data_IF_094168738128
#
_entry.id   IF_094168738128
#
_cell.length_a   1.000
_cell.length_b   1.000
_cell.length_c   1.000
_cell.angle_alpha   90.00
_cell.angle_beta   90.00
_cell.angle_gamma   90.00
#
_symmetry.space_group_name_H-M   'P 1'
#
loop_
_entity.id
_entity.type
_entity.pdbx_description
1 polymer ?
#
# COMPACT_ATOMS: atom_id res chain seq x y z
N UNK A 1 -0.98 -12.11 -21.71
CA UNK A 1 -1.78 -12.27 -20.54
C UNK A 1 -2.25 -11.52 -19.76
N UNK A 2 -3.27 -10.91 -19.86
CA UNK A 2 -3.97 -9.83 -19.06
C UNK A 2 -3.51 -10.05 -17.66
N UNK A 3 -4.07 -8.87 -16.94
CA UNK A 3 -3.86 -9.29 -15.21
C UNK A 3 -4.71 -9.94 -14.58
N UNK A 4 -6.36 -10.32 -15.05
CA UNK A 4 -7.21 -11.44 -15.10
C UNK A 4 -6.75 -12.90 -14.95
N UNK A 5 -5.54 -13.72 -16.41
CA UNK A 5 -5.41 -14.23 -16.29
C UNK A 5 -4.04 -14.40 -15.22
N UNK A 6 -3.35 -13.97 -14.80
CA UNK A 6 -2.58 -14.41 -13.54
C UNK A 6 -3.24 -14.22 -12.26
N UNK A 7 -3.72 -13.35 -11.90
CA UNK A 7 -4.65 -13.46 -11.13
C UNK A 7 -5.67 -14.91 -10.56
N UNK A 8 -6.66 -15.47 -11.83
CA UNK A 8 -7.34 -16.63 -11.64
C UNK A 8 -5.86 -17.39 -11.71
N UNK A 9 -4.89 -17.61 -12.26
CA UNK A 9 -3.83 -18.52 -11.41
C UNK A 9 -2.96 -18.97 -10.00
N UNK A 10 -3.18 -17.51 -9.65
CA UNK A 10 -2.56 -17.43 -8.67
C UNK A 10 -3.92 -17.90 -7.21
N UNK A 11 -5.34 -17.57 -7.72
CA UNK A 11 -6.35 -17.71 -6.83
C UNK A 11 -6.54 -19.32 -6.61
N UNK A 12 -5.83 -20.07 -8.22
CA UNK A 12 -6.27 -21.45 -8.27
C UNK A 12 -5.14 -22.10 -7.07
N UNK A 13 -3.99 -21.16 -6.59
CA UNK A 13 -3.53 -21.96 -5.25
C UNK A 13 -2.83 -20.39 -3.87
N UNK A 14 -3.79 -20.23 -3.24
CA UNK A 14 -3.98 -18.88 -2.41
C UNK A 14 -2.85 -19.71 -1.62
N UNK A 15 -2.19 -20.47 -1.07
CA UNK A 15 -1.74 -20.99 -0.23
C UNK A 15 -0.65 -20.62 -0.39
N UNK A 16 0.01 -20.48 -1.81
CA UNK A 16 1.02 -20.23 -2.00
C UNK A 16 1.36 -18.48 -2.40
N UNK A 17 0.13 -18.26 -2.74
CA UNK A 17 0.15 -16.58 -3.10
C UNK A 17 -0.38 -15.65 -2.29
N UNK A 18 -0.92 -15.96 -1.03
CA UNK A 18 -1.68 -14.89 -0.60
C UNK A 18 -1.93 -15.47 1.15
N UNK A 19 -2.10 -17.18 1.49
CA UNK A 19 -1.73 -16.95 2.93
C UNK A 19 -0.11 -17.04 3.26
N UNK A 20 -0.59 -16.35 4.53
CA UNK A 20 0.98 -15.63 5.40
C UNK A 20 0.61 -16.52 6.79
N UNK A 21 2.26 -16.71 7.84
CA UNK A 21 1.50 -17.56 9.27
C UNK A 21 0.65 -16.60 9.85
N UNK A 22 0.34 -14.85 9.91
CA UNK A 22 -0.53 -14.23 10.54
C UNK A 22 -2.17 -14.77 10.35
N UNK A 23 -2.05 -15.46 9.20
CA UNK A 23 -3.77 -15.52 9.23
C UNK A 23 -4.05 -16.58 10.00
N UNK A 24 -3.08 -18.08 10.02
CA UNK A 24 -3.27 -19.08 10.43
C UNK A 24 -3.17 -18.76 12.14
N UNK A 25 -2.31 -18.03 12.48
CA UNK A 25 -2.36 -17.36 14.01
C UNK A 25 -3.52 -17.14 14.43
N UNK A 26 -3.78 -15.84 13.71
CA UNK A 26 -4.83 -15.17 14.43
C UNK A 26 -6.65 -15.09 13.86
N UNK A 27 -6.11 -16.70 13.18
CA UNK A 27 -7.61 -17.28 12.52
C UNK A 27 -8.77 -16.50 11.52
N UNK A 28 -7.65 -15.78 10.63
CA UNK A 28 -8.40 -15.22 8.94
C UNK A 28 -9.07 -15.85 8.35
N UNK A 29 -10.17 -15.76 8.21
CA UNK A 29 -10.79 -16.58 7.02
C UNK A 29 -10.77 -16.21 5.72
N UNK A 30 -10.50 -16.57 4.64
CA UNK A 30 -10.58 -16.54 3.58
C UNK A 30 -11.89 -16.47 2.56
N UNK A 31 -12.46 -15.27 2.03
CA UNK A 31 -13.50 -15.51 1.75
C UNK A 31 -13.49 -14.98 -0.06
N UNK A 32 -15.17 -14.70 -0.16
CA UNK A 32 -15.14 -14.10 -1.49
C UNK A 32 -16.29 -12.85 -1.41
N UNK A 33 -16.12 -11.63 -1.53
CA UNK A 33 -17.38 -10.88 -1.78
C UNK A 33 -18.13 -10.92 -2.48
N UNK A 34 -19.65 -10.60 -1.73
CA UNK A 34 -20.76 -11.37 -2.58
C UNK A 34 -21.07 -9.82 -3.84
N UNK A 35 -20.26 -9.23 -3.36
CA UNK A 35 -20.83 -7.72 -4.28
C UNK A 35 -19.56 -8.03 -5.60
N UNK A 36 -18.30 -7.77 -5.14
CA UNK A 36 -17.35 -7.40 -6.30
C UNK A 36 -16.84 -9.04 -7.21
N UNK A 37 -16.89 -10.04 -6.12
CA UNK A 37 -16.30 -11.51 -6.03
C UNK A 37 -14.77 -11.49 -5.91
N UNK A 38 -14.03 -10.58 -5.42
CA UNK A 38 -12.83 -10.53 -5.15
C UNK A 38 -12.58 -11.36 -3.78
N UNK A 39 -11.63 -12.00 -3.69
CA UNK A 39 -11.57 -13.00 -2.62
C UNK A 39 -10.52 -11.75 -1.15
N UNK A 40 -10.95 -11.68 -0.30
CA UNK A 40 -10.49 -11.23 0.92
C UNK A 40 -9.96 -12.35 2.05
N UNK A 41 -9.52 -11.85 3.29
CA UNK A 41 -9.08 -12.79 4.44
C UNK A 41 -9.80 -11.39 5.15
N UNK A 42 -10.64 -11.71 6.54
CA UNK A 42 -10.87 -11.34 7.74
C UNK A 42 -10.93 -12.28 8.84
N UNK A 43 -11.34 -11.74 9.97
CA UNK A 43 -11.22 -12.28 11.35
C UNK A 43 -12.79 -12.38 11.59
N UNK A 44 -13.60 -11.50 10.75
CA UNK A 44 -14.67 -11.60 11.31
C UNK A 44 -15.53 -12.23 10.42
N UNK A 45 -17.31 -12.38 10.63
CA UNK A 45 -18.61 -13.16 9.74
C UNK A 45 -18.77 -12.35 8.78
N UNK A 46 -18.37 -10.91 8.46
CA UNK A 46 -18.55 -10.18 7.25
C UNK A 46 -18.64 -10.96 5.73
N UNK A 47 -19.11 -10.46 4.71
CA UNK A 47 -19.75 -11.41 3.26
C UNK A 47 -19.01 -10.44 2.09
N UNK A 48 -18.86 -9.01 2.59
CA UNK A 48 -18.39 -7.92 1.26
C UNK A 48 -17.02 -7.38 2.07
N UNK A 49 -16.29 -7.06 1.26
CA UNK A 49 -14.88 -6.96 1.26
C UNK A 49 -15.09 -5.37 1.77
N UNK A 50 -14.08 -4.92 2.05
CA UNK A 50 -13.38 -3.34 2.72
C UNK A 50 -13.24 -2.71 1.15
N UNK A 51 -13.63 -3.18 -0.34
CA UNK A 51 -13.30 -1.89 -0.76
C UNK A 51 -13.81 -1.00 -0.87
N UNK A 52 -13.83 -0.05 -1.36
CA UNK A 52 -14.66 1.59 -1.74
C UNK A 52 -15.57 1.45 -2.64
N UNK A 53 -15.81 0.28 -3.97
CA UNK A 53 -16.78 0.49 -4.36
C UNK A 53 -18.03 -0.42 -3.87
N UNK A 54 -17.58 -1.61 -2.51
CA UNK A 54 -18.26 -2.44 -2.04
C UNK A 54 -19.23 -1.97 -1.17
N UNK A 55 -18.06 -1.17 0.03
CA UNK A 55 -18.34 -0.63 1.30
C UNK A 55 -18.33 1.29 1.13
N UNK A 56 -19.17 1.91 1.42
CA UNK A 56 -18.87 3.31 1.82
C UNK A 56 -18.04 3.05 3.17
N UNK A 57 -17.24 4.23 3.43
CA UNK A 57 -16.34 4.66 4.43
C UNK A 57 -16.79 4.71 5.79
N UNK A 58 -16.74 4.25 6.98
CA UNK A 58 -17.13 4.02 7.74
C UNK A 58 -16.41 4.78 9.26
N UNK A 59 -15.56 4.81 8.67
CA UNK A 59 -14.65 6.09 9.70
C UNK A 59 -14.54 7.58 9.77
N UNK A 60 -15.30 8.09 8.41
CA UNK A 60 -15.93 9.58 8.72
C UNK A 60 -16.56 9.88 9.99
N UNK A 61 -16.05 10.58 10.52
CA UNK A 61 -16.76 12.01 11.76
C UNK A 61 -16.61 10.05 12.94
N UNK A 62 -15.86 9.53 12.49
CA UNK A 62 -15.24 7.72 13.50
C UNK A 62 -14.32 7.46 13.43
N UNK A 63 -13.36 7.74 13.26
CA UNK A 63 -12.01 7.17 13.21
C UNK A 63 -11.89 5.62 13.87
N UNK A 64 -11.03 5.06 13.74
CA UNK A 64 -10.77 3.83 13.79
C UNK A 64 -9.60 3.14 14.96
N UNK A 65 -8.79 4.64 14.52
CA UNK A 65 -7.44 4.59 15.27
C UNK A 65 -7.75 5.25 16.68
N UNK A 66 -6.92 4.80 17.82
CA UNK A 66 -6.86 5.47 18.89
C UNK A 66 -6.99 6.97 19.76
N UNK A 67 -5.76 7.47 18.50
CA UNK A 67 -5.84 8.81 18.78
C UNK A 67 -5.66 9.28 17.10
N UNK A 68 -5.97 10.98 16.84
CA UNK A 68 -5.53 11.36 15.73
C UNK A 68 -4.11 11.74 15.48
N UNK A 69 -3.29 11.47 14.42
CA UNK A 69 -2.42 12.18 14.06
C UNK A 69 -2.39 12.93 13.04
N UNK A 70 -1.06 14.22 13.27
CA UNK A 70 -1.18 15.20 12.27
C UNK A 70 -0.57 14.56 10.44
N UNK A 71 -0.02 14.94 9.84
CA UNK A 71 0.50 14.62 8.64
C UNK A 71 2.30 14.22 9.04
N UNK A 72 2.38 14.62 9.75
CA UNK A 72 3.88 14.98 10.16
C UNK A 72 3.99 13.76 11.42
N UNK A 73 3.31 14.04 12.11
CA UNK A 73 3.53 12.84 13.65
C UNK A 73 3.17 11.30 13.01
N UNK A 74 2.29 11.15 11.91
CA UNK A 74 1.76 9.98 11.17
C UNK A 74 2.93 9.60 10.38
N UNK A 75 4.01 10.35 9.57
CA UNK A 75 5.22 9.98 9.28
C UNK A 75 5.74 9.76 10.27
N UNK A 76 6.60 10.21 11.31
CA UNK A 76 7.60 9.90 12.39
C UNK A 76 6.85 8.36 13.34
N UNK A 77 5.31 8.54 13.26
CA UNK A 77 5.22 7.40 14.11
C UNK A 77 5.63 5.34 12.82
N UNK A 78 5.11 5.67 11.70
CA UNK A 78 5.66 5.01 10.81
C UNK A 78 7.23 4.95 10.97
N UNK A 79 7.77 5.95 10.43
CA UNK A 79 9.40 5.73 10.50
C UNK A 79 9.93 5.24 11.60
N UNK A 80 9.87 5.54 13.21
CA UNK A 80 9.80 4.96 14.21
C UNK A 80 9.89 3.45 14.58
N UNK A 81 8.61 2.94 13.93
CA UNK A 81 8.08 2.07 14.04
C UNK A 81 9.20 0.74 12.74
N UNK A 82 9.11 1.67 12.01
CA UNK A 82 9.91 0.30 10.76
C UNK A 82 11.84 0.49 11.47
N UNK A 83 11.94 1.69 11.84
CA UNK A 83 13.31 1.57 12.38
C UNK A 83 13.33 0.82 13.82
N UNK A 84 13.05 0.57 14.91
CA UNK A 84 12.93 -0.26 15.72
C UNK A 84 12.66 -1.69 15.31
N UNK A 85 12.08 -1.61 14.32
CA UNK A 85 12.28 -2.92 13.64
C UNK A 85 13.27 -3.53 12.86
N UNK A 86 14.09 -2.92 12.27
CA UNK A 86 15.28 -2.78 11.97
C UNK A 86 15.43 -2.38 10.43
N UNK A 87 14.54 -1.19 10.12
CA UNK A 87 14.60 -0.87 8.54
C UNK A 87 15.58 0.66 8.81
N UNK A 88 16.29 0.96 7.47
CA UNK A 88 16.54 1.99 7.73
C UNK A 88 16.26 2.69 6.68
N UNK A 89 15.80 3.83 7.55
CA UNK A 89 15.00 4.86 6.97
C UNK A 89 16.08 5.86 6.39
N UNK A 90 15.18 5.81 4.98
CA UNK A 90 15.85 6.90 3.68
C UNK A 90 15.08 8.02 3.66
N UNK A 91 15.60 9.15 3.12
CA UNK A 91 15.21 10.55 2.46
C UNK A 91 14.56 9.90 1.30
N UNK A 92 13.61 10.90 0.98
CA UNK A 92 12.97 10.79 -0.30
C UNK A 92 13.90 10.87 -1.53
N UNK A 93 13.55 10.19 -2.60
CA UNK A 93 14.00 10.80 -3.99
C UNK A 93 13.35 11.63 -4.62
N UNK A 94 14.10 12.38 -5.41
CA UNK A 94 13.27 13.32 -6.37
C UNK A 94 12.02 13.19 -7.17
N UNK A 95 10.87 13.57 -7.46
CA UNK A 95 9.85 13.38 -8.10
C UNK A 95 10.41 12.91 -9.45
N UNK A 96 11.20 13.85 -10.15
CA UNK A 96 11.57 13.50 -12.03
C UNK A 96 12.38 12.47 -11.79
N UNK A 97 12.21 11.45 -12.08
CA UNK A 97 13.04 10.27 -12.38
C UNK A 97 13.76 10.48 -13.06
N UNK A 98 15.01 9.93 -12.75
CA UNK A 98 16.27 10.34 -13.32
C UNK A 98 17.55 8.97 -13.60
N UNK A 99 16.68 8.40 -13.33
CA UNK A 99 17.65 6.63 -13.19
C UNK A 99 16.66 5.57 -13.55
N UNK A 100 15.51 5.48 -14.27
CA UNK A 100 14.97 4.19 -15.07
C UNK A 100 14.17 5.14 -15.94
N UNK A 101 13.54 4.63 -17.13
CA UNK A 101 12.93 5.63 -18.35
C UNK A 101 11.41 5.71 -17.74
N UNK A 102 11.42 6.81 -16.73
CA UNK A 102 9.89 7.17 -16.65
C UNK A 102 9.94 8.77 -16.13
N UNK A 103 9.28 9.79 -16.52
CA UNK A 103 9.14 10.92 -16.37
C UNK A 103 9.12 11.17 -14.87
N UNK A 104 8.71 10.75 -14.82
CA UNK A 104 8.39 10.90 -12.63
C UNK A 104 8.38 9.75 -11.88
N UNK A 105 8.73 9.82 -10.97
CA UNK A 105 8.55 8.89 -9.70
C UNK A 105 7.10 8.38 -9.76
N UNK A 106 6.59 7.18 -10.03
CA UNK A 106 5.03 6.99 -9.58
C UNK A 106 4.65 5.90 -8.37
N UNK A 107 5.71 5.64 -8.25
CA UNK A 107 5.80 4.67 -6.83
C UNK A 107 7.31 4.82 -6.09
N UNK A 108 7.56 4.25 -4.51
CA UNK A 108 8.14 4.18 -4.12
C UNK A 108 9.29 3.00 -4.31
N UNK A 109 8.87 2.26 -4.96
CA UNK A 109 9.77 1.17 -5.49
C UNK A 109 10.82 1.54 -6.64
N UNK A 110 10.43 2.36 -7.29
CA UNK A 110 10.95 2.97 -8.55
C UNK A 110 12.17 3.73 -8.20
N UNK A 111 12.50 4.51 -6.82
CA UNK A 111 13.65 4.80 -6.56
C UNK A 111 15.33 3.47 -6.36
N UNK A 112 14.46 2.69 -6.63
CA UNK A 112 15.95 1.56 -6.54
C UNK A 112 15.71 0.99 -7.77
N UNK A 113 15.24 0.81 -8.62
CA UNK A 113 14.91 0.59 -9.93
C UNK A 113 16.36 1.09 -10.69
N UNK A 114 16.89 -0.36 -11.35
CA UNK A 114 18.25 0.32 -12.08
C UNK A 114 17.70 -0.59 -13.53
N UNK A 115 18.14 -0.08 -14.52
CA UNK A 115 18.27 -0.96 -16.42
C UNK A 115 19.62 -1.17 -16.37
N UNK A 116 19.62 -2.47 -16.37
CA UNK A 116 20.63 -3.32 -16.92
C UNK A 116 21.16 -3.41 -18.55
N UNK A 117 21.76 -3.82 -19.03
CA UNK A 117 21.83 -4.26 -20.60
C UNK A 117 20.89 -5.48 -20.72
N UNK A 118 20.56 -6.33 -19.48
CA UNK A 118 19.77 -7.32 -19.71
C UNK A 118 18.48 -7.62 -18.88
N UNK A 119 17.96 -6.68 -18.20
CA UNK A 119 16.60 -6.62 -17.67
C UNK A 119 16.81 -5.23 -16.34
N UNK A 120 15.55 -5.18 -15.90
CA UNK A 120 15.78 -4.32 -14.75
C UNK A 120 16.16 -5.06 -13.33
N UNK A 121 16.70 -4.51 -12.69
CA UNK A 121 17.34 -4.93 -11.49
C UNK A 121 16.64 -3.90 -10.44
N UNK A 122 17.02 -4.59 -8.85
CA UNK A 122 16.37 -3.79 -8.26
C UNK A 122 17.46 -3.61 -7.14
N UNK A 123 18.18 -2.26 -6.42
CA UNK A 123 19.25 -1.91 -5.93
C UNK A 123 18.85 -1.24 -4.30
N UNK A 124 18.40 -1.84 -3.06
CA UNK A 124 18.30 -1.20 -2.44
C UNK A 124 19.50 -0.61 -1.55
N UNK A 125 19.60 0.64 -1.13
CA UNK A 125 21.27 1.01 -0.46
C UNK A 125 21.48 0.38 1.06
N UNK A 126 20.18 0.09 1.55
CA UNK A 126 20.03 -0.75 2.96
C UNK A 126 18.96 -2.42 2.85
N UNK A 127 18.76 -3.04 3.55
CA UNK A 127 18.02 -4.02 3.10
C UNK A 127 17.60 -4.41 4.80
N UNK A 128 16.69 -4.23 5.13
CA UNK A 128 15.55 -3.52 4.45
C UNK A 128 15.05 -2.18 4.71
N UNK A 129 14.20 -1.58 4.08
CA UNK A 129 14.41 -0.06 4.43
C UNK A 129 12.99 0.51 4.37
N UNK A 130 12.60 1.50 4.71
CA UNK A 130 11.36 2.48 5.05
C UNK A 130 12.05 3.98 4.32
N UNK A 131 11.11 4.37 3.78
CA UNK A 131 11.18 5.95 3.32
C UNK A 131 9.76 6.31 2.90
N UNK A 132 9.21 7.79 2.98
CA UNK A 132 8.55 8.71 2.30
C UNK A 132 8.70 9.30 1.05
N UNK A 133 8.24 8.45 0.23
CA UNK A 133 8.96 8.82 -1.33
C UNK A 133 7.54 10.01 -2.15
N UNK A 134 7.62 11.11 -2.27
CA UNK A 134 6.85 11.69 -2.79
C UNK A 134 6.25 11.13 -4.33
N UNK A 135 5.42 11.02 -4.94
CA UNK A 135 4.86 10.37 -5.96
C UNK A 135 4.20 11.51 -6.80
N UNK A 136 4.24 11.24 -8.35
CA UNK A 136 3.32 11.69 -9.15
C UNK A 136 2.39 10.93 -10.07
N UNK A 137 1.28 11.14 -10.05
CA UNK A 137 0.04 10.02 -10.64
C UNK A 137 -0.65 10.84 -11.67
N UNK A 138 -0.88 11.04 -12.92
CA UNK A 138 -1.65 11.59 -13.52
C UNK A 138 -2.37 11.02 -14.16
N UNK A 139 -2.83 9.87 -14.38
CA UNK A 139 -3.84 9.24 -14.33
C UNK A 139 -4.92 8.87 -13.58
N UNK A 140 -4.80 9.64 -12.54
CA UNK A 140 -6.05 10.10 -11.48
C UNK A 140 -6.60 11.38 -11.38
N UNK A 141 -6.06 11.97 -12.28
CA UNK A 141 -6.50 13.72 -12.04
C UNK A 141 -7.97 13.50 -12.46
N UNK A 142 -8.58 13.17 -13.12
CA UNK A 142 -10.04 12.65 -13.41
C UNK A 142 -10.82 12.78 -12.45
N UNK A 143 -10.07 12.00 -10.88
CA UNK A 143 -10.48 11.83 -9.79
C UNK A 143 -10.66 12.72 -8.43
N UNK A 144 -9.60 13.30 -8.81
CA UNK A 144 -9.09 14.54 -7.38
C UNK A 144 -9.79 15.60 -7.68
N UNK A 145 -9.79 15.64 -6.10
CA UNK A 145 -10.74 16.90 -5.74
C UNK A 145 -12.42 15.73 -5.68
N UNK A 146 -12.92 14.88 -6.63
CA UNK A 146 -14.39 14.63 -6.64
C UNK A 146 -14.49 12.67 -5.58
N UNK A 147 -13.62 11.93 -5.49
CA UNK A 147 -13.46 10.90 -4.70
C UNK A 147 -13.20 11.58 -3.08
N UNK A 148 -12.50 12.49 -2.98
CA UNK A 148 -11.90 12.72 -1.71
C UNK A 148 -10.71 11.64 -1.03
N UNK A 149 -9.75 11.71 -2.15
CA UNK A 149 -8.95 10.54 -1.84
C UNK A 149 -7.49 10.06 -2.75
N UNK A 150 -7.65 10.79 -4.13
CA UNK A 150 -7.18 10.60 -5.26
C UNK A 150 -6.76 12.03 -5.22
N UNK A 151 -5.06 11.89 -5.53
CA UNK A 151 -4.03 12.95 -5.45
C UNK A 151 -3.03 12.87 -6.54
N UNK A 152 -2.91 13.56 -7.23
CA UNK A 152 -1.88 13.72 -8.80
C UNK A 152 -0.30 13.63 -7.94
N UNK A 153 -0.40 14.58 -6.81
CA UNK A 153 0.78 14.45 -5.70
C UNK A 153 0.78 14.00 -4.44
N UNK A 154 1.37 13.06 -3.95
CA UNK A 154 1.09 12.43 -2.88
C UNK A 154 2.22 11.36 -2.26
N UNK A 155 2.48 11.56 -0.56
CA UNK A 155 3.26 10.60 -0.33
C UNK A 155 3.11 9.23 -0.16
N UNK A 156 3.90 8.27 -0.92
CA UNK A 156 3.85 7.07 -0.53
C UNK A 156 4.57 6.36 0.60
N UNK A 157 4.37 5.89 1.78
CA UNK A 157 5.35 5.11 2.57
C UNK A 157 5.77 3.94 1.75
N UNK A 158 6.80 3.54 1.40
CA UNK A 158 7.87 2.77 0.70
C UNK A 158 8.48 1.69 1.62
N UNK A 159 7.93 0.44 2.14
CA UNK A 159 8.51 -0.65 2.71
C UNK A 159 9.39 -0.98 1.85
N UNK A 160 10.55 -1.21 1.74
CA UNK A 160 11.00 -2.56 0.95
C UNK A 160 11.96 -3.40 1.68
N UNK A 161 11.74 -4.71 0.61
CA UNK A 161 13.12 -6.17 1.67
C UNK A 161 13.36 -6.47 0.58
N UNK A 162 14.88 -6.85 0.12
CA UNK A 162 15.25 -8.04 -0.97
C UNK A 162 15.71 -9.13 -0.17
N UNK A 163 14.79 -10.33 -0.46
CA UNK A 163 14.76 -11.58 0.19
C UNK A 163 15.57 -12.67 -0.93
N UNK A 164 16.57 -13.19 -0.83
CA UNK A 164 17.43 -13.68 -1.28
C UNK A 164 17.81 -15.26 -0.53
N UNK A 165 16.96 -15.63 0.10
CA UNK A 165 16.76 -17.14 0.76
C UNK A 165 17.39 -17.07 2.60
N UNK A 166 18.55 -15.76 3.03
CA UNK A 166 19.06 -15.09 3.34
C UNK A 166 18.90 -14.20 4.29
N UNK A 167 19.12 -13.44 3.35
CA UNK A 167 18.77 -11.45 4.10
C UNK A 167 17.71 -10.78 3.49
N UNK A 168 17.19 -9.51 4.68
CA UNK A 168 15.84 -9.57 4.27
C UNK A 168 14.90 -10.41 4.52
N UNK A 169 13.54 -10.32 4.03
CA UNK A 169 12.57 -11.01 4.48
C UNK A 169 11.31 -11.31 3.27
N UNK A 170 10.17 -12.11 3.75
CA UNK A 170 9.30 -12.26 2.65
C UNK A 170 7.65 -11.91 3.37
N UNK A 171 6.92 -12.13 2.57
CA UNK A 171 5.49 -11.94 2.55
C UNK A 171 5.62 -12.35 4.16
N UNK A 172 5.28 -13.11 5.18
CA UNK A 172 5.23 -13.46 6.43
C UNK A 172 5.60 -12.29 7.49
N UNK A 173 6.78 -11.72 7.34
CA UNK A 173 7.13 -11.10 7.89
C UNK A 173 6.47 -9.55 7.40
N UNK A 174 6.53 -9.11 5.80
CA UNK A 174 5.40 -7.55 5.53
C UNK A 174 4.64 -7.79 6.18
N UNK A 175 3.55 -8.90 6.06
CA UNK A 175 1.96 -8.62 6.60
C UNK A 175 2.17 -8.75 8.02
N UNK A 176 3.11 -9.25 8.75
CA UNK A 176 3.01 -9.35 10.11
C UNK A 176 3.24 -7.63 10.70
N UNK A 177 4.64 -6.92 10.25
CA UNK A 177 4.55 -5.63 9.91
C UNK A 177 3.78 -4.75 9.86
N UNK A 178 3.10 -5.40 8.43
CA UNK A 178 1.78 -3.93 8.22
C UNK A 178 0.60 -3.96 9.03
N UNK A 179 0.17 -5.47 9.59
CA UNK A 179 -0.59 -5.33 10.84
C UNK A 179 0.13 -4.92 12.16
N UNK A 180 1.10 -5.26 12.50
CA UNK A 180 1.48 -4.52 13.55
C UNK A 180 1.57 -3.05 13.82
N UNK A 181 1.57 -2.29 12.74
CA UNK A 181 1.56 -0.80 12.71
C UNK A 181 0.38 -0.71 12.55
N UNK A 182 -1.03 -1.06 12.14
CA UNK A 182 -2.19 -0.63 12.56
C UNK A 182 -2.48 -0.78 13.65
N UNK A 183 -2.56 -1.94 14.16
CA UNK A 183 -2.97 -2.67 15.61
C UNK A 183 -2.00 -1.51 16.90
N UNK A 184 -0.62 -2.34 16.49
CA UNK A 184 0.08 -1.53 18.15
C UNK A 184 0.14 -0.03 17.73
N UNK A 185 0.25 0.70 16.66
CA UNK A 185 0.74 2.13 16.55
C UNK A 185 -0.19 2.76 16.39
N UNK A 186 -1.00 2.54 15.82
CA UNK A 186 -2.65 3.05 15.28
C UNK A 186 -3.47 2.85 16.04
N UNK A 187 -3.22 1.70 16.83
CA UNK A 187 -4.59 0.91 17.66
C UNK A 187 -6.00 0.34 16.99
N UNK A 188 -5.63 0.35 15.88
CA UNK A 188 -6.97 0.01 15.17
C UNK A 188 -7.40 -1.25 15.35
N UNK A 189 -8.69 -1.62 15.94
CA UNK A 189 -8.84 -3.01 16.00
C UNK A 189 -8.55 -4.13 15.21
N UNK A 190 -8.19 -4.96 15.48
CA UNK A 190 -7.84 -6.40 14.60
C UNK A 190 -8.85 -6.48 13.56
N UNK A 191 -10.16 -6.67 13.82
CA UNK A 191 -11.39 -6.88 13.51
C UNK A 191 -11.75 -5.84 11.95
N UNK A 192 -11.26 -4.98 11.91
CA UNK A 192 -11.72 -3.86 11.17
C UNK A 192 -10.48 -3.98 10.22
N UNK A 193 -9.50 -4.79 10.19
CA UNK A 193 -8.45 -4.53 9.57
C UNK A 193 -9.13 -6.39 8.32
N UNK A 194 -8.92 -6.04 6.84
CA UNK A 194 -9.36 -6.94 5.88
C UNK A 194 -7.73 -6.81 4.59
N UNK A 195 -7.72 -8.49 4.09
CA UNK A 195 -6.80 -8.07 3.16
C UNK A 195 -7.24 -8.50 2.13
N UNK A 196 -7.19 -7.64 1.14
CA UNK A 196 -8.06 -8.55 -0.21
C UNK A 196 -6.75 -8.52 -1.26
N UNK A 197 -7.05 -9.82 -2.08
CA UNK A 197 -6.27 -10.63 -2.98
C UNK A 197 -6.06 -9.48 -4.19
N UNK A 198 -5.37 -9.25 -4.61
CA UNK A 198 -4.92 -9.03 -6.15
C UNK A 198 -3.26 -9.32 -6.70
N UNK A 199 -3.48 -8.63 -8.42
CA UNK A 199 -1.71 -9.21 -8.75
C UNK A 199 -1.87 -8.10 -9.02
N UNK A 200 0.01 -7.53 -8.76
CA UNK A 200 0.53 -6.55 -9.64
C UNK A 200 1.23 -6.69 -10.43
N UNK A 201 1.44 -6.43 -12.25
CA UNK A 201 2.05 -6.75 -13.16
C UNK A 201 2.84 -5.15 -13.58
N UNK A 202 3.76 -5.38 -13.44
CA UNK A 202 4.49 -4.48 -14.36
C UNK A 202 4.89 -4.81 -15.76
N UNK A 203 5.51 -3.79 -15.92
CA UNK A 203 6.38 -3.97 -17.16
C UNK A 203 7.13 -5.28 -18.09
N UNK A 204 8.03 -6.04 -16.82
CA UNK A 204 9.50 -6.35 -16.71
C UNK A 204 8.99 -7.24 -15.19
N UNK A 205 7.74 -7.41 -14.40
CA UNK A 205 8.03 -7.72 -13.17
C UNK A 205 6.61 -8.04 -12.83
N UNK A 206 6.20 -8.91 -12.15
CA UNK A 206 5.20 -9.11 -11.16
C UNK A 206 5.30 -10.40 -9.99
N UNK A 207 3.95 -10.13 -9.05
CA UNK A 207 3.62 -10.65 -8.05
C UNK A 207 2.28 -10.69 -7.48
N UNK A 208 1.94 -11.46 -6.48
CA UNK A 208 0.96 -11.30 -5.59
C UNK A 208 0.82 -10.41 -4.77
N UNK A 209 -0.31 -9.69 -4.70
CA UNK A 209 -0.58 -8.29 -4.32
C UNK A 209 -1.63 -8.56 -2.49
N UNK A 210 -1.65 -7.67 -1.61
CA UNK A 210 -2.09 -8.03 -0.71
C UNK A 210 -2.65 -6.80 -0.41
N UNK A 211 -3.52 -6.23 -0.54
CA UNK A 211 -3.81 -4.53 -0.41
C UNK A 211 -4.79 -4.72 0.89
N UNK A 212 -4.43 -3.93 2.26
CA UNK A 212 -5.27 -3.93 3.12
C UNK A 212 -5.79 -2.60 3.56
N UNK A 213 -6.72 -3.20 3.94
CA UNK A 213 -8.25 -1.95 4.22
C UNK A 213 -8.78 -1.90 5.59
N UNK A 214 -9.21 -0.99 5.71
CA UNK A 214 -9.91 -0.66 7.07
C UNK A 214 -11.05 0.33 7.08
N UNK A 215 -12.28 0.04 7.58
CA UNK A 215 -13.47 1.04 7.49
C UNK A 215 -13.86 1.34 6.12
N UNK A 216 -13.51 0.42 4.91
CA UNK A 216 -13.59 0.76 3.17
C UNK A 216 -12.55 1.53 2.63
N UNK A 217 -11.57 2.10 3.31
CA UNK A 217 -10.37 2.66 2.66
C UNK A 217 -9.02 1.49 2.61
N UNK A 218 -8.85 1.58 1.06
CA UNK A 218 -7.14 0.91 1.18
C UNK A 218 -6.26 1.85 1.78
N UNK A 219 -5.43 0.94 2.42
CA UNK A 219 -4.34 1.94 3.30
C UNK A 219 -2.92 1.33 2.90
N UNK A 220 -2.68 0.76 2.15
CA UNK A 220 -1.50 0.16 0.91
C UNK A 220 -1.54 -0.87 0.74
N UNK A 221 -0.34 -1.42 -0.49
CA UNK A 221 -0.68 -2.87 -1.50
C UNK A 221 0.56 -3.17 -0.92
N UNK A 222 0.90 -4.64 -0.27
CA UNK A 222 2.08 -5.37 -0.23
C UNK A 222 2.03 -5.84 -1.88
N UNK A 223 3.07 -5.94 -1.99
CA UNK A 223 3.67 -6.26 -3.43
C UNK A 223 4.75 -7.34 -3.22
N UNK A 224 4.51 -8.81 -3.88
CA UNK A 224 5.32 -9.60 -3.58
C UNK A 224 6.22 -9.94 -4.79
N UNK A 225 6.91 -9.31 -5.31
CA UNK A 225 7.24 -9.29 -6.58
C UNK A 225 8.29 -10.68 -6.83
N UNK A 226 8.37 -11.55 -7.39
CA UNK A 226 8.90 -12.98 -7.44
C UNK A 226 8.89 -13.28 -8.93
N UNK A 227 8.69 -12.81 -9.51
CA UNK A 227 8.72 -13.24 -11.05
C UNK A 227 9.17 -12.04 -12.16
N UNK A 228 10.05 -12.38 -12.92
CA UNK A 228 10.27 -11.42 -13.90
C UNK A 228 10.43 -11.98 -15.59
N UNK A 229 9.82 -10.99 -16.82
CA UNK A 229 9.55 -11.68 -17.59
C UNK A 229 8.13 -11.46 -17.90
N UNK A 230 7.13 -11.32 -18.66
CA UNK A 230 5.92 -11.30 -19.21
C UNK A 230 5.06 -12.90 -17.92
N UNK A 231 3.52 -12.34 -18.05
CA UNK A 231 2.82 -13.85 -17.87
C UNK A 231 3.09 -14.75 -18.72
N UNK A 232 3.10 -14.70 -19.61
CA UNK A 232 3.50 -15.68 -20.98
C UNK A 232 4.57 -16.05 -20.51
N UNK A 233 5.90 -15.73 -20.17
CA UNK A 233 7.43 -15.62 -20.29
C UNK A 233 7.81 -15.37 -19.02
N UNK A 234 8.16 -16.37 -18.53
CA UNK A 234 8.76 -15.74 -17.05
C UNK A 234 9.75 -16.58 -16.62
N UNK A 235 10.07 -15.96 -15.61
CA UNK A 235 11.11 -16.66 -14.72
C UNK A 235 11.17 -16.76 -12.88
N UNK A 236 10.87 -17.39 -12.28
CA UNK A 236 11.31 -17.39 -10.57
C UNK A 236 12.52 -16.67 -10.60
N UNK A 237 12.53 -15.26 -9.85
CA UNK A 237 13.50 -14.73 -9.46
C UNK A 237 14.27 -15.29 -8.08
N UNK A 238 15.78 -15.03 -8.79
CA UNK A 238 16.50 -15.58 -7.22
C UNK A 238 16.31 -14.53 -5.69
N UNK A 239 16.32 -13.06 -6.43
CA UNK A 239 16.25 -11.97 -5.19
C UNK A 239 14.80 -11.61 -5.37
N UNK A 240 13.88 -12.17 -4.49
CA UNK A 240 12.13 -11.74 -4.73
C UNK A 240 12.45 -10.80 -3.89
N UNK A 241 11.34 -9.73 -4.42
CA UNK A 241 11.22 -8.57 -3.71
C UNK A 241 10.05 -7.89 -3.21
N UNK A 242 10.21 -7.36 -1.53
CA UNK A 242 8.95 -6.73 -0.95
C UNK A 242 8.66 -5.23 -1.72
N UNK A 243 8.03 -5.14 -2.19
CA UNK A 243 7.43 -3.67 -2.74
C UNK A 243 6.19 -3.47 -2.01
N UNK A 244 6.27 -2.99 -0.82
CA UNK A 244 4.91 -2.32 0.35
C UNK A 244 4.68 -0.63 0.14
N UNK A 245 3.50 -0.50 -0.64
CA UNK A 245 3.38 1.17 -1.06
C UNK A 245 2.26 1.36 0.00
N UNK A 246 2.10 2.62 0.80
CA UNK A 246 1.05 2.85 1.39
C UNK A 246 0.59 4.67 1.28
N UNK A 247 -0.62 4.68 1.24
CA UNK A 247 -0.74 6.33 1.19
C UNK A 247 -0.83 7.17 2.58
N UNK A 248 0.52 7.73 2.57
CA UNK A 248 0.88 8.68 4.07
C UNK A 248 -0.51 9.29 4.28
N UNK A 249 -0.94 10.25 3.32
CA UNK A 249 -2.02 10.93 3.21
C UNK A 249 -3.33 10.12 3.84
N UNK A 250 -3.86 8.74 3.41
CA UNK A 250 -4.44 8.35 4.04
C UNK A 250 -4.37 7.70 5.78
N UNK A 251 -3.11 7.10 5.36
CA UNK A 251 -2.86 6.82 7.03
C UNK A 251 -3.29 8.21 8.07
N UNK A 252 -2.83 9.34 7.63
CA UNK A 252 -3.30 10.22 8.45
C UNK A 252 -4.93 10.82 8.26
N UNK A 253 -5.37 10.24 7.26
CA UNK A 253 -6.76 10.41 7.33
C UNK A 253 -7.70 9.24 7.59
N UNK A 254 -7.12 8.28 8.01
CA UNK A 254 -8.11 6.89 8.46
C UNK A 254 -7.60 7.12 10.39
N UNK A 255 -6.94 8.09 10.89
CA UNK A 255 -6.38 8.85 12.09
C UNK A 255 -7.41 9.41 12.58
N UNK A 256 -8.03 10.21 11.57
CA UNK A 256 -8.31 11.83 11.76
C UNK A 256 -10.03 11.86 11.98
N UNK A 257 -10.02 10.91 10.48
CA UNK A 257 -11.77 10.73 10.14
C UNK A 257 -12.47 12.01 9.50
N UNK A 258 -12.12 13.07 8.83
CA UNK A 258 -12.06 14.55 8.11
C UNK A 258 -13.04 13.57 7.13
N UNK A 259 -14.03 14.77 6.80
CA UNK A 259 -14.81 14.45 5.27
C UNK A 259 -13.86 13.87 4.13
N UNK A 260 -12.77 14.47 3.69
CA UNK A 260 -12.21 14.37 2.92
C UNK A 260 -10.45 13.88 3.46
N UNK A 261 -9.45 13.46 2.51
CA UNK A 261 -8.28 13.29 3.22
C UNK A 261 -7.60 14.17 2.91
N UNK A 262 -8.35 15.59 1.87
CA UNK A 262 -7.68 17.00 1.64
C UNK A 262 -7.57 17.78 2.63
N UNK A 263 -8.71 17.38 3.96
CA UNK A 263 -9.12 18.25 4.82
C UNK A 263 -7.59 18.09 6.11
N UNK A 264 -7.36 16.74 6.38
CA UNK A 264 -6.42 16.45 7.14
C UNK A 264 -4.80 17.28 6.69
N UNK A 265 -4.67 16.95 5.18
CA UNK A 265 -3.42 16.80 4.81
C UNK A 265 -3.47 18.60 4.34
N UNK A 266 -4.03 18.89 3.90
CA UNK A 266 -3.99 20.55 3.25
C UNK A 266 -5.00 21.80 4.24
N UNK A 267 -5.29 21.23 5.61
CA UNK A 267 -6.26 21.87 6.16
C UNK A 267 -6.52 23.31 6.24
N UNK A 268 -5.23 24.24 6.39
CA UNK A 268 -4.54 25.83 6.54
C UNK A 268 -5.13 26.12 5.14
N UNK A 269 -4.67 25.48 3.80
CA UNK A 269 -4.83 25.98 2.44
C UNK A 269 -6.19 25.50 2.08
N UNK A 270 -6.78 24.53 2.31
CA UNK A 270 -8.45 24.68 2.35
C UNK A 270 -8.89 25.72 2.62
N UNK A 271 -8.90 26.02 3.94
CA UNK A 271 -9.42 26.95 4.54
C UNK A 271 -9.41 28.30 4.54
N UNK A 272 -7.98 28.72 3.57
CA UNK A 272 -7.65 29.64 2.90
C UNK A 272 -8.34 30.03 1.83
N UNK A 273 -8.95 29.08 0.76
CA UNK A 273 -9.06 29.02 -0.32
C UNK A 273 -10.75 29.45 -0.21
N UNK A 274 -11.52 28.57 0.60
CA UNK A 274 -12.54 29.00 0.92
C UNK A 274 -12.66 30.22 1.07
N UNK A 275 -12.31 30.72 2.45
CA UNK A 275 -12.82 32.30 2.54
C UNK A 275 -12.24 33.52 1.30
N UNK A 276 -11.38 33.40 0.34
CA UNK A 276 -11.00 33.77 -1.09
C UNK A 276 -12.01 33.67 -2.09
N UNK A 277 -12.24 32.31 -1.69
CA UNK A 277 -13.63 32.16 -3.24
C UNK A 277 -14.78 32.42 -2.39
N UNK A 278 -14.83 32.92 -1.38
CA UNK A 278 -16.46 33.21 -0.59
C UNK A 278 -17.45 31.49 -0.60
N UNK A 279 -17.30 30.59 -0.46
CA UNK A 279 -17.66 29.71 -0.67
C UNK A 279 -18.35 29.41 0.79
N UNK A 280 -19.51 29.39 0.85
CA UNK A 280 -20.36 29.03 2.09
C UNK A 280 -19.87 27.35 2.53
N UNK A 281 -19.58 27.24 3.72
CA UNK A 281 -19.31 26.09 4.84
C UNK A 281 -20.91 25.33 4.50
#
# INVERSE_FOLDING_TARGET
MEKKEVLQKFHANPARFYKVKLFDELGFKRKRCKNCGKFFWTLTDQEVCNDATCKPYEFIGNPPAKKPLDYFETWQAIEKFFADNGHTPLKSYPVVCRWFPLYFTIAGIVDFYRMTDSALDIEVPANPVILPQICLRFNDIVNTGVNGRSYTCFGMVQQTAVYDGKQGYWKDRCIELDFELLTKVFGIKPEKIVFIEDVWVGPSAFGSCLEYHVDGLELGNAVFTEFVGTPQSFKEMYKKVVDMGGGWERFTWITQGTPTSYDCTFGSVVEKLKRLCSAKV
#
